data_IF_790080772324
#
_entry.id   IF_790080772324
#
_cell.length_a   1.000
_cell.length_b   1.000
_cell.length_c   1.000
_cell.angle_alpha   90.00
_cell.angle_beta   90.00
_cell.angle_gamma   90.00
#
_symmetry.space_group_name_H-M   'P 1'
#
loop_
_entity.id
_entity.type
_entity.pdbx_description
1 polymer ?
#
# COMPACT_ATOMS: atom_id res chain seq x y z
N UNK A 1 4.87 22.33 25.60
CA UNK A 1 4.76 21.52 26.16
C UNK A 1 5.16 21.14 27.83
N UNK A 2 5.73 22.78 28.05
CA UNK A 2 5.61 23.51 29.51
C UNK A 2 5.18 24.11 29.87
N UNK A 3 4.69 24.21 30.86
CA UNK A 3 3.97 25.80 31.06
C UNK A 3 5.22 26.66 31.69
N UNK A 4 5.02 27.88 31.93
CA UNK A 4 5.86 28.36 32.47
C UNK A 4 5.67 29.15 33.58
N UNK A 5 4.29 29.08 34.45
CA UNK A 5 3.51 29.63 35.62
C UNK A 5 2.84 28.69 35.78
N UNK A 6 2.88 27.86 37.26
CA UNK A 6 3.96 28.17 38.53
C UNK A 6 5.81 27.97 38.44
N UNK A 7 5.96 27.70 37.01
CA UNK A 7 7.26 26.62 36.80
C UNK A 7 7.15 25.78 35.17
N UNK A 8 8.81 25.81 35.35
CA UNK A 8 8.91 24.75 33.96
C UNK A 8 8.15 22.90 34.61
N UNK A 9 7.47 23.31 34.05
CA UNK A 9 6.24 21.64 34.65
C UNK A 9 5.59 21.39 32.80
N UNK A 10 5.89 20.42 33.03
CA UNK A 10 5.09 19.42 31.84
C UNK A 10 3.02 20.21 31.19
N UNK A 11 3.04 20.37 30.43
CA UNK A 11 1.56 21.01 29.98
C UNK A 11 0.75 19.58 30.01
N UNK A 12 -0.12 19.39 30.45
CA UNK A 12 -1.16 18.30 30.00
C UNK A 12 -1.55 18.62 28.73
N UNK A 13 -1.54 18.23 27.83
CA UNK A 13 -1.49 18.33 26.44
C UNK A 13 -2.64 17.01 25.95
N UNK A 14 -3.70 17.61 25.31
CA UNK A 14 -4.60 15.87 25.10
C UNK A 14 -3.98 15.98 23.76
N UNK A 15 -3.82 14.66 23.38
CA UNK A 15 -3.59 14.11 22.25
C UNK A 15 -4.19 12.94 21.44
N UNK A 16 -5.40 12.71 22.19
CA UNK A 16 -5.93 11.58 22.36
C UNK A 16 -7.00 11.48 20.68
N UNK A 17 -7.03 12.12 20.03
CA UNK A 17 -6.80 12.55 18.55
C UNK A 17 -5.74 12.00 17.80
N UNK A 18 -4.51 11.61 18.00
CA UNK A 18 -3.22 11.91 17.50
C UNK A 18 -2.52 10.99 18.36
N UNK A 19 -2.71 9.65 18.70
CA UNK A 19 -2.00 9.11 19.93
C UNK A 19 0.15 9.29 19.44
N UNK A 20 0.37 9.52 20.34
CA UNK A 20 2.21 9.85 20.26
C UNK A 20 2.91 8.45 20.33
N UNK A 21 2.20 7.46 19.82
CA UNK A 21 2.75 5.93 20.12
C UNK A 21 3.35 5.38 18.51
N UNK A 22 4.39 4.55 19.04
CA UNK A 22 5.01 4.04 17.63
C UNK A 22 5.66 4.59 16.52
N UNK A 23 5.18 4.51 15.18
CA UNK A 23 6.01 5.09 14.37
C UNK A 23 5.57 6.81 14.69
N UNK A 24 4.61 6.76 15.40
CA UNK A 24 4.32 8.80 15.83
C UNK A 24 4.63 8.90 17.31
N UNK A 25 5.98 8.29 17.61
CA UNK A 25 6.22 8.32 19.11
C UNK A 25 7.59 9.74 18.78
N UNK A 26 6.83 10.78 18.46
CA UNK A 26 7.78 12.04 18.40
C UNK A 26 7.83 13.20 19.60
N UNK A 27 9.00 13.36 19.97
CA UNK A 27 9.31 13.81 21.61
C UNK A 27 9.41 15.46 21.23
N UNK A 28 9.60 15.88 19.82
CA UNK A 28 10.17 17.15 19.10
C UNK A 28 8.44 17.83 19.00
N UNK A 29 7.89 18.68 20.41
CA UNK A 29 6.74 19.27 19.43
C UNK A 29 6.49 20.18 18.08
N UNK A 30 7.30 20.38 17.57
CA UNK A 30 8.11 21.53 16.64
C UNK A 30 8.16 20.73 15.55
N UNK A 31 8.13 19.58 15.37
CA UNK A 31 8.40 18.38 14.21
C UNK A 31 6.74 18.91 13.82
N UNK A 32 5.68 18.78 14.28
CA UNK A 32 4.26 18.87 14.00
C UNK A 32 3.63 20.62 14.09
N UNK A 33 3.61 21.02 15.34
CA UNK A 33 3.53 22.58 15.66
C UNK A 33 4.39 23.27 14.74
N UNK A 34 4.37 23.71 13.67
CA UNK A 34 5.48 24.79 12.93
C UNK A 34 5.29 25.95 13.07
N UNK A 35 4.22 26.26 13.37
CA UNK A 35 3.55 27.52 13.49
C UNK A 35 3.38 27.98 14.89
N UNK A 36 3.02 29.49 15.39
CA UNK A 36 3.03 29.84 16.28
C UNK A 36 1.76 29.26 17.10
N UNK A 37 0.43 29.00 16.49
CA UNK A 37 -0.81 28.59 16.70
C UNK A 37 -1.04 26.96 16.31
N UNK A 38 -0.31 26.08 18.11
CA UNK A 38 -0.45 25.13 18.06
C UNK A 38 -1.71 24.11 17.21
N UNK A 39 -2.80 25.06 17.21
CA UNK A 39 -4.33 23.90 16.69
C UNK A 39 -3.82 23.96 15.24
N UNK A 40 -3.17 24.85 14.30
CA UNK A 40 -2.84 24.80 12.72
C UNK A 40 -2.37 23.01 12.77
N UNK A 41 -1.39 22.16 13.65
CA UNK A 41 -1.23 21.13 13.01
C UNK A 41 -2.08 20.22 12.75
N UNK A 42 -2.13 19.89 11.54
CA UNK A 42 -2.99 18.64 10.99
C UNK A 42 -3.05 17.15 11.70
N UNK A 43 -3.92 16.32 12.08
CA UNK A 43 -3.72 15.07 12.22
C UNK A 43 -3.43 13.92 10.95
N UNK A 44 -3.88 14.75 9.59
CA UNK A 44 -3.58 14.07 8.57
C UNK A 44 -2.55 13.91 7.92
N UNK A 45 -2.66 12.10 7.79
CA UNK A 45 -1.15 11.90 7.61
C UNK A 45 -0.31 12.19 6.52
N UNK A 46 -1.21 12.59 5.27
CA UNK A 46 -0.85 13.46 4.07
C UNK A 46 0.02 14.59 4.32
N UNK A 47 -0.42 15.51 5.70
CA UNK A 47 0.26 16.94 5.74
C UNK A 47 1.33 16.84 6.14
N UNK A 48 2.04 15.17 6.68
CA UNK A 48 3.51 15.18 6.91
C UNK A 48 4.15 14.55 5.49
N UNK A 49 3.23 13.16 5.33
CA UNK A 49 4.06 12.49 4.41
C UNK A 49 3.54 12.59 2.91
N UNK A 50 3.63 13.74 2.54
CA UNK A 50 2.59 13.99 1.42
C UNK A 50 4.32 13.59 0.45
N UNK A 51 5.54 13.93 0.51
CA UNK A 51 6.55 13.59 -0.38
C UNK A 51 6.71 12.07 -0.50
N UNK A 52 6.51 11.29 1.08
CA UNK A 52 6.37 9.73 1.08
C UNK A 52 5.43 8.92 -0.02
N UNK A 53 3.79 9.82 -0.29
CA UNK A 53 3.29 9.69 -0.83
C UNK A 53 3.50 9.85 -2.39
N UNK A 54 3.77 10.93 -2.45
CA UNK A 54 4.36 10.88 -4.26
C UNK A 54 5.38 10.28 -4.98
N UNK A 55 6.65 10.27 -3.69
CA UNK A 55 7.65 9.18 -4.12
C UNK A 55 7.46 7.71 -4.28
N UNK A 56 6.41 6.93 -3.69
CA UNK A 56 5.84 5.89 -3.61
C UNK A 56 5.77 5.43 -4.94
N UNK A 57 6.51 3.82 -5.44
CA UNK A 57 6.70 3.70 -6.91
C UNK A 57 6.44 1.99 -6.73
N UNK A 58 5.87 1.41 -6.03
CA UNK A 58 5.83 0.02 -5.47
C UNK A 58 4.81 -0.29 -5.02
N UNK A 59 3.56 0.04 -4.45
CA UNK A 59 2.82 0.51 -5.81
C UNK A 59 3.16 2.13 -6.09
N UNK A 60 2.95 2.70 -6.97
CA UNK A 60 2.83 3.84 -7.32
C UNK A 60 1.66 4.35 -7.34
N UNK A 61 1.58 5.23 -6.00
CA UNK A 61 0.33 6.07 -5.79
C UNK A 61 -0.20 7.52 -6.02
N UNK A 62 0.47 8.36 -6.85
CA UNK A 62 0.14 9.21 -7.25
C UNK A 62 -0.56 8.82 -9.09
N UNK A 63 0.43 7.54 -9.61
CA UNK A 63 -0.07 7.01 -10.91
C UNK A 63 -1.24 6.20 -10.77
N UNK A 64 -1.49 5.14 -9.96
CA UNK A 64 -2.48 4.91 -9.68
C UNK A 64 -3.75 5.53 -9.03
N UNK A 65 -3.74 6.45 -8.37
CA UNK A 65 -4.85 7.24 -8.63
C UNK A 65 -5.11 7.23 -6.82
N UNK A 66 -4.32 6.17 -6.05
CA UNK A 66 -4.93 6.11 -4.92
C UNK A 66 -5.27 7.19 -3.43
N UNK A 67 -6.23 6.84 -2.42
CA UNK A 67 -6.25 8.27 -1.97
C UNK A 67 -5.37 8.56 -1.05
N UNK A 68 -5.05 9.65 -0.41
CA UNK A 68 -4.37 10.30 0.55
C UNK A 68 -4.43 10.05 1.63
N UNK A 69 -5.96 9.38 2.32
CA UNK A 69 -6.58 8.45 3.42
C UNK A 69 -5.40 7.16 3.72
N UNK A 70 -4.25 7.38 4.25
CA UNK A 70 -3.38 6.54 3.96
C UNK A 70 -3.41 5.45 5.09
N UNK A 71 -4.48 5.77 6.36
CA UNK A 71 -5.12 4.91 6.98
C UNK A 71 -6.05 3.55 6.72
N UNK A 72 -6.37 3.59 5.63
CA UNK A 72 -7.13 2.63 4.80
C UNK A 72 -6.27 1.30 4.21
N UNK A 73 -4.89 1.52 4.43
CA UNK A 73 -3.82 0.68 3.96
C UNK A 73 -2.78 0.70 4.79
N UNK A 74 -2.44 1.79 5.63
CA UNK A 74 -1.24 2.00 5.86
C UNK A 74 -1.55 1.71 7.77
N UNK A 75 -0.69 1.04 8.55
CA UNK A 75 -0.62 1.13 9.87
C UNK A 75 0.19 1.66 10.67
N UNK A 76 0.32 2.76 11.98
CA UNK A 76 1.76 2.88 12.33
C UNK A 76 1.97 1.57 13.59
N UNK A 77 1.36 0.45 13.79
CA UNK A 77 2.01 -0.96 14.25
C UNK A 77 2.07 -1.48 13.39
N UNK A 78 3.61 -2.41 13.29
CA UNK A 78 4.84 -2.06 14.04
C UNK A 78 5.88 -1.15 13.26
N UNK A 79 5.16 -0.75 12.19
CA UNK A 79 5.95 0.22 11.08
C UNK A 79 4.57 0.49 10.17
N UNK A 80 5.44 1.30 9.03
CA UNK A 80 4.84 1.98 7.61
C UNK A 80 4.11 0.76 6.66
N UNK A 81 5.27 -0.51 6.50
CA UNK A 81 5.02 -1.40 5.86
C UNK A 81 5.11 -2.51 6.49
N UNK A 82 4.86 -3.96 6.03
CA UNK A 82 3.85 -3.61 4.76
C UNK A 82 2.29 -3.34 4.89
N UNK A 83 1.69 -2.71 4.05
CA UNK A 83 0.53 -2.31 4.17
C UNK A 83 -0.31 -3.55 4.40
N UNK A 84 -1.33 -3.41 4.85
CA UNK A 84 -2.70 -3.88 5.53
C UNK A 84 -3.61 -4.72 4.21
N UNK A 85 -3.20 -3.65 2.72
CA UNK A 85 -4.49 -4.01 1.96
C UNK A 85 -4.52 -4.81 1.46
N UNK A 86 -5.69 -5.32 1.44
CA UNK A 86 -6.18 -6.80 1.34
C UNK A 86 -6.32 -7.30 -0.54
N UNK A 87 -5.12 -7.77 -1.07
CA UNK A 87 -5.44 -8.24 -2.53
C UNK A 87 -5.81 -9.36 -2.73
N UNK A 88 -6.02 -10.28 -1.88
CA UNK A 88 -6.29 -11.82 -1.78
C UNK A 88 -8.04 -11.68 -2.15
N UNK A 89 -8.35 -11.17 -1.23
CA UNK A 89 -9.99 -10.30 -1.18
C UNK A 89 -10.67 -10.00 -1.91
N UNK A 90 -9.82 -9.04 -2.51
CA UNK A 90 -10.60 -7.72 -3.85
C UNK A 90 -9.88 -8.51 -4.95
N UNK A 91 -9.14 -9.04 -5.56
CA UNK A 91 -8.51 -9.29 -6.52
C UNK A 91 -7.45 -10.85 -7.00
N UNK A 92 -7.26 -10.64 -7.67
CA UNK A 92 -6.20 -12.45 -7.79
C UNK A 92 -5.40 -12.23 -6.67
N UNK A 93 -5.44 -13.85 -6.04
CA UNK A 93 -4.90 -14.10 -4.70
C UNK A 93 -3.17 -14.19 -4.77
N UNK A 94 -2.25 -13.69 -4.59
CA UNK A 94 -1.07 -13.37 -4.54
C UNK A 94 -0.12 -13.95 -3.21
N UNK A 95 -0.88 -13.35 -2.08
CA UNK A 95 -0.56 -13.94 -0.69
C UNK A 95 -0.73 -15.24 -0.37
N UNK A 96 -1.77 -16.31 -0.87
CA UNK A 96 -2.19 -17.34 -1.04
C UNK A 96 -1.41 -18.42 -2.13
N UNK A 97 -2.39 -19.41 -1.58
CA UNK A 97 -2.27 -20.51 -3.24
C UNK A 97 -0.89 -20.44 -3.93
N UNK A 98 -0.98 -20.59 -5.02
CA UNK A 98 0.35 -21.04 -5.60
C UNK A 98 1.27 -19.82 -6.12
N UNK A 99 0.51 -18.69 -6.08
CA UNK A 99 1.53 -17.63 -6.60
C UNK A 99 1.89 -16.93 -5.29
N UNK A 100 1.47 -17.34 -3.78
CA UNK A 100 2.50 -16.64 -2.89
C UNK A 100 3.86 -17.07 -2.80
N UNK A 101 4.44 -16.15 -2.74
CA UNK A 101 5.69 -15.87 -2.78
C UNK A 101 7.11 -16.65 -4.37
N UNK A 102 6.11 -16.11 -5.30
CA UNK A 102 6.31 -16.05 -6.34
C UNK A 102 6.88 -14.51 -7.25
N UNK A 103 6.91 -14.03 -6.40
CA UNK A 103 6.43 -12.11 -6.60
C UNK A 103 7.62 -11.68 -5.98
N UNK A 104 8.04 -10.16 -5.68
CA UNK A 104 8.97 -9.76 -5.81
C UNK A 104 8.61 -7.92 -5.56
N UNK A 105 8.04 -7.88 -6.62
CA UNK A 105 7.97 -6.41 -6.51
C UNK A 105 6.23 -6.36 -7.33
N UNK A 106 4.99 -6.10 -7.63
CA UNK A 106 3.57 -5.52 -8.22
C UNK A 106 4.19 -5.70 -9.73
N UNK A 107 5.10 -5.14 -10.34
CA UNK A 107 5.82 -4.87 -11.66
C UNK A 107 6.20 -6.55 -12.10
N UNK A 108 6.16 -7.40 -11.37
CA UNK A 108 6.32 -8.70 -11.86
C UNK A 108 4.71 -9.54 -12.27
N UNK A 109 4.11 -8.58 -11.82
CA UNK A 109 2.50 -8.94 -12.56
C UNK A 109 1.99 -7.63 -13.15
N UNK A 110 2.17 -6.67 -12.96
CA UNK A 110 1.59 -5.38 -13.38
C UNK A 110 2.52 -4.53 -14.53
N UNK A 111 2.21 -4.24 -15.71
CA UNK A 111 3.04 -4.38 -16.28
C UNK A 111 3.03 -2.64 -16.47
N UNK A 112 1.78 -1.91 -15.88
CA UNK A 112 2.19 -0.55 -15.96
C UNK A 112 2.16 -0.16 -15.01
N UNK A 113 2.64 0.98 -14.13
CA UNK A 113 3.02 1.17 -13.16
C UNK A 113 2.25 2.21 -12.74
N UNK A 114 1.45 2.70 -14.23
CA UNK A 114 -0.24 3.70 -13.49
C UNK A 114 -0.96 3.05 -14.39
N UNK A 115 -1.29 1.98 -14.42
CA UNK A 115 -2.29 1.51 -14.64
C UNK A 115 -2.32 -0.33 -14.17
N UNK A 116 -2.45 -0.21 -12.74
CA UNK A 116 -2.42 -1.75 -12.54
C UNK A 116 -3.78 -2.61 -13.10
N UNK A 117 -4.80 -2.22 -13.75
CA UNK A 117 -5.35 -3.08 -14.40
C UNK A 117 -4.64 -3.62 -15.83
N UNK A 118 -3.84 -3.14 -16.53
CA UNK A 118 -2.43 -3.79 -16.92
C UNK A 118 -1.80 -4.65 -16.38
N UNK A 119 -2.11 -6.18 -16.83
CA UNK A 119 -1.23 -7.08 -16.14
C UNK A 119 -0.64 -8.27 -17.22
N UNK A 120 0.28 -9.09 -16.89
CA UNK A 120 0.47 -10.42 -17.86
C UNK A 120 1.10 -11.57 -16.93
N UNK A 121 0.63 -12.81 -17.43
CA UNK A 121 0.99 -13.99 -16.90
C UNK A 121 2.31 -14.15 -17.08
N UNK A 122 2.86 -14.04 -18.33
CA UNK A 122 3.51 -14.36 -19.38
C UNK A 122 4.76 -14.04 -18.56
N UNK A 123 5.40 -13.35 -17.72
CA UNK A 123 6.25 -13.41 -17.14
C UNK A 123 7.37 -14.92 -16.85
N UNK A 124 6.43 -15.80 -16.35
CA UNK A 124 5.95 -16.82 -15.58
C UNK A 124 5.75 -17.80 -16.21
N UNK A 125 4.17 -17.46 -16.94
CA UNK A 125 4.19 -18.64 -17.60
C UNK A 125 4.07 -18.39 -19.19
N UNK A 126 5.13 -19.68 -19.48
CA UNK A 126 5.56 -19.72 -20.80
C UNK A 126 4.29 -20.27 -22.35
N UNK A 127 4.56 -19.56 -23.33
CA UNK A 127 3.73 -19.88 -24.47
C UNK A 127 3.55 -21.37 -24.78
N UNK A 128 4.58 -21.90 -24.91
CA UNK A 128 5.14 -23.26 -25.14
C UNK A 128 4.30 -24.21 -24.04
N UNK A 129 4.44 -23.97 -22.97
CA UNK A 129 4.16 -24.97 -21.87
C UNK A 129 2.57 -24.20 -21.77
N UNK A 130 1.93 -23.69 -21.87
CA UNK A 130 0.39 -23.50 -21.90
C UNK A 130 -0.10 -23.83 -22.72
N UNK A 131 0.24 -23.78 -23.97
CA UNK A 131 -0.20 -24.27 -25.04
C UNK A 131 -0.78 -25.74 -25.42
N UNK A 132 0.53 -26.58 -24.74
CA UNK A 132 0.52 -28.29 -23.89
C UNK A 132 -0.28 -28.38 -23.49
N UNK A 133 -0.62 -27.62 -22.23
CA UNK A 133 -1.54 -28.04 -21.13
C UNK A 133 -2.55 -27.73 -21.59
N UNK A 134 -2.80 -26.70 -22.71
CA UNK A 134 -4.54 -26.58 -23.31
C UNK A 134 -4.95 -26.95 -25.22
N UNK A 135 -3.93 -28.16 -25.18
CA UNK A 135 -4.57 -28.48 -26.40
C UNK A 135 -6.25 -28.59 -26.69
N UNK A 136 -6.87 -29.20 -25.89
CA UNK A 136 -7.90 -29.48 -26.24
C UNK A 136 -9.53 -28.61 -25.38
N UNK A 137 -8.69 -27.36 -25.14
CA UNK A 137 -8.96 -26.37 -24.44
C UNK A 137 -10.36 -25.31 -25.28
N UNK A 138 -11.35 -25.63 -25.14
CA UNK A 138 -11.83 -24.48 -25.92
C UNK A 138 -12.34 -23.27 -25.42
N UNK A 139 -11.67 -22.16 -26.32
CA UNK A 139 -11.80 -20.91 -25.57
C UNK A 139 -10.83 -20.82 -25.13
N UNK A 140 -9.54 -21.33 -24.81
CA UNK A 140 -8.19 -21.40 -24.87
C UNK A 140 -7.79 -19.78 -25.60
N UNK A 141 -6.94 -18.64 -25.41
CA UNK A 141 -6.17 -18.03 -25.98
C UNK A 141 -5.12 -17.75 -25.30
N UNK A 142 -3.97 -17.13 -25.57
CA UNK A 142 -2.46 -16.76 -24.71
C UNK A 142 -2.41 -15.27 -24.33
N UNK A 143 -3.58 -15.06 -23.75
CA UNK A 143 -3.85 -13.47 -23.29
C UNK A 143 -4.10 -13.90 -21.87
N UNK A 144 -3.73 -12.52 -21.25
CA UNK A 144 -3.73 -12.59 -19.69
C UNK A 144 -5.21 -12.48 -19.46
N UNK A 145 -5.83 -11.73 -19.91
CA UNK A 145 -7.29 -11.50 -19.64
C UNK A 145 -8.06 -12.54 -19.54
N UNK A 146 -7.85 -13.76 -20.59
CA UNK A 146 -8.58 -15.05 -20.78
C UNK A 146 -7.91 -15.72 -20.07
N UNK A 147 -6.48 -16.34 -19.72
CA UNK A 147 -5.78 -16.69 -18.69
C UNK A 147 -6.47 -16.65 -17.04
N UNK A 148 -6.99 -15.33 -16.80
CA UNK A 148 -7.74 -14.75 -16.19
C UNK A 148 -9.16 -15.27 -15.66
N UNK A 149 -9.95 -15.43 -16.44
CA UNK A 149 -11.32 -15.86 -16.50
C UNK A 149 -11.61 -17.30 -16.24
N UNK A 150 -10.40 -18.47 -16.67
CA UNK A 150 -10.62 -19.52 -16.64
C UNK A 150 -9.59 -20.14 -14.97
N UNK A 151 -8.77 -19.00 -14.94
CA UNK A 151 -7.86 -19.30 -13.32
C UNK A 151 -7.89 -17.97 -12.38
N UNK A 152 -9.25 -17.64 -12.28
CA UNK A 152 -9.39 -16.67 -10.95
C UNK A 152 -8.44 -16.60 -9.68
N UNK A 153 -8.26 -17.96 -9.06
CA UNK A 153 -7.44 -17.79 -8.32
C UNK A 153 -6.02 -18.70 -8.65
N UNK A 154 -5.17 -18.75 -9.42
CA UNK A 154 -4.09 -19.42 -10.42
C UNK A 154 -4.41 -20.74 -9.72
N UNK A 155 -5.39 -21.71 -9.87
CA UNK A 155 -5.67 -23.35 -9.72
C UNK A 155 -5.17 -23.51 -11.57
N UNK A 156 -4.94 -24.62 -11.39
CA UNK A 156 -4.48 -25.34 -12.68
C UNK A 156 -6.31 -26.09 -12.76
#
# INVERSE_FOLDING_TARGET
CHTTNPGWTPASINHDFFPLTLGHNIQDCKQCHTTGNYADASPDCVSCHQQDYTNAQDPNHQAAGFPTDCASCHTTNPGWSPSTFDHDGQYFPIYSGKHRGEWNSCADCHTNQNNYADFSCFKCHRQTEMDDKHKNMNGYAYVSSVCLQCHPDGRK
#
